data_IF_705356985529
#
_entry.id   IF_705356985529
#
_cell.length_a   1.000
_cell.length_b   1.000
_cell.length_c   1.000
_cell.angle_alpha   90.00
_cell.angle_beta   90.00
_cell.angle_gamma   90.00
#
_symmetry.space_group_name_H-M   'P 1'
#
loop_
_entity.id
_entity.type
_entity.pdbx_description
1 polymer ?
#
# COMPACT_ATOMS: atom_id res chain seq x y z
N UNK A 1 17.64 6.46 11.31
CA UNK A 1 16.66 5.75 11.98
C UNK A 1 16.17 6.89 12.67
N UNK A 2 15.08 7.37 11.40
CA UNK A 2 14.27 9.04 11.86
C UNK A 2 13.20 8.41 13.01
N UNK A 3 12.26 8.93 13.92
CA UNK A 3 11.38 8.54 14.37
C UNK A 3 10.87 9.69 14.58
N UNK A 4 8.88 9.53 14.60
CA UNK A 4 7.86 10.78 14.98
C UNK A 4 8.42 11.56 15.22
N UNK A 5 9.05 11.88 16.20
CA UNK A 5 9.52 12.88 17.05
C UNK A 5 10.95 13.62 16.65
N UNK A 6 11.53 13.10 16.25
CA UNK A 6 12.57 13.75 15.29
C UNK A 6 12.30 13.97 14.21
N UNK A 7 11.36 13.66 12.98
CA UNK A 7 10.60 14.23 12.28
C UNK A 7 10.12 15.05 12.37
N UNK A 8 9.16 14.99 13.55
CA UNK A 8 8.46 16.52 13.97
C UNK A 8 9.42 17.42 14.03
N UNK A 9 10.64 17.31 14.63
CA UNK A 9 11.27 18.59 14.83
C UNK A 9 11.93 18.63 13.74
N UNK A 10 12.62 18.09 12.69
CA UNK A 10 13.23 18.32 11.43
C UNK A 10 12.54 19.23 10.62
N UNK A 11 11.05 18.73 10.74
CA UNK A 11 10.27 19.89 9.90
C UNK A 11 9.78 21.35 10.41
N UNK A 12 9.70 21.42 12.19
CA UNK A 12 9.99 22.83 12.05
C UNK A 12 11.41 23.36 12.05
N UNK A 13 12.49 22.70 12.23
CA UNK A 13 13.92 23.43 12.15
C UNK A 13 13.91 23.77 10.47
N UNK A 14 13.60 22.55 9.26
CA UNK A 14 13.74 23.46 8.08
C UNK A 14 12.51 24.31 7.90
N UNK A 15 11.64 24.28 8.75
CA UNK A 15 10.49 25.28 7.90
C UNK A 15 11.10 26.76 8.67
N UNK A 16 12.04 26.76 9.60
CA UNK A 16 11.56 28.05 10.37
C UNK A 16 10.81 27.57 11.25
N UNK A 17 9.96 27.44 11.68
CA UNK A 17 8.70 27.73 11.94
C UNK A 17 8.32 26.61 13.28
N UNK A 18 7.74 27.42 14.31
CA UNK A 18 7.72 26.75 15.63
C UNK A 18 5.98 26.84 16.23
N UNK A 19 5.29 27.88 15.45
CA UNK A 19 3.72 28.48 15.36
C UNK A 19 3.06 27.38 15.72
N UNK A 20 1.76 27.12 16.77
CA UNK A 20 1.73 26.66 17.17
C UNK A 20 0.02 25.95 15.95
N UNK A 21 -0.13 26.47 15.06
CA UNK A 21 -0.58 26.29 13.77
C UNK A 21 -0.23 25.57 13.35
N UNK A 22 1.21 25.93 12.59
CA UNK A 22 1.63 24.87 11.96
C UNK A 22 2.13 23.81 12.27
N UNK A 23 2.86 23.35 13.71
CA UNK A 23 2.63 22.42 14.79
C UNK A 23 1.62 21.68 14.63
N UNK A 24 0.22 21.87 14.72
CA UNK A 24 -0.93 21.09 14.91
C UNK A 24 -1.13 20.27 13.47
N UNK A 25 -0.78 20.56 12.53
CA UNK A 25 -0.67 20.21 10.40
C UNK A 25 0.68 19.52 10.86
N UNK A 26 1.33 19.02 11.23
CA UNK A 26 2.49 18.07 10.73
C UNK A 26 2.18 16.92 10.99
N UNK A 27 1.37 16.33 12.02
CA UNK A 27 0.53 15.02 11.35
C UNK A 27 -0.01 14.69 9.83
N UNK A 28 -0.77 15.69 9.91
CA UNK A 28 -1.34 15.85 8.47
C UNK A 28 -0.24 16.18 6.96
N UNK A 29 0.93 16.73 7.58
CA UNK A 29 1.99 16.89 6.56
C UNK A 29 2.86 15.22 6.43
N UNK A 30 2.63 14.99 7.25
CA UNK A 30 3.19 13.35 7.51
C UNK A 30 2.57 12.20 6.73
N UNK A 31 1.01 12.24 7.36
CA UNK A 31 0.22 11.66 6.27
C UNK A 31 -0.20 11.50 4.58
N UNK A 32 -0.16 13.31 4.73
CA UNK A 32 0.17 13.32 2.66
C UNK A 32 1.55 12.92 2.54
N UNK A 33 2.97 12.98 3.09
CA UNK A 33 4.23 12.72 2.48
C UNK A 33 3.96 11.06 2.33
N UNK A 34 3.55 10.77 2.85
CA UNK A 34 3.36 8.77 2.96
C UNK A 34 2.29 8.63 1.84
N UNK A 35 1.31 8.78 1.82
CA UNK A 35 0.39 8.85 0.92
C UNK A 35 0.97 8.96 -0.43
N UNK A 36 1.87 10.44 -0.84
CA UNK A 36 2.62 10.46 -1.75
C UNK A 36 3.74 9.48 -2.24
N UNK A 37 4.65 8.83 -1.52
CA UNK A 37 5.59 8.34 -1.23
C UNK A 37 4.77 6.87 -2.19
N UNK A 38 3.43 6.06 -1.54
CA UNK A 38 2.90 5.16 -1.13
C UNK A 38 2.81 5.39 -3.11
N UNK A 39 2.03 6.27 -4.08
CA UNK A 39 1.88 6.48 -5.50
C UNK A 39 3.20 6.32 -6.16
N UNK A 40 4.20 7.20 -5.89
CA UNK A 40 5.16 7.51 -6.60
C UNK A 40 6.12 6.37 -6.27
N UNK A 41 6.49 5.41 -5.27
CA UNK A 41 7.20 4.58 -4.95
C UNK A 41 7.02 2.97 -4.53
N UNK A 42 5.39 2.45 -6.21
CA UNK A 42 5.04 1.51 -5.73
C UNK A 42 5.88 0.49 -5.72
N UNK A 43 6.99 -0.03 -6.36
CA UNK A 43 8.37 -0.77 -5.84
C UNK A 43 8.45 -1.04 -4.71
N UNK A 44 8.63 -0.08 -3.73
CA UNK A 44 8.91 -0.45 -2.16
C UNK A 44 8.31 -1.80 -1.51
N UNK A 45 9.36 -2.68 -1.25
CA UNK A 45 8.60 -3.61 -0.11
C UNK A 45 7.41 -3.04 0.74
N UNK A 46 8.01 -2.09 0.72
CA UNK A 46 7.18 -1.53 2.80
C UNK A 46 5.73 -1.59 2.48
N UNK A 47 5.47 -1.62 1.10
CA UNK A 47 4.04 -1.54 0.95
C UNK A 47 3.17 -2.87 0.16
N UNK A 48 3.94 -3.93 0.27
CA UNK A 48 3.60 -5.73 -0.15
C UNK A 48 3.58 -6.32 0.84
N UNK A 49 1.97 -6.83 0.79
CA UNK A 49 1.82 -7.20 2.35
C UNK A 49 1.14 -9.05 1.40
N UNK A 50 1.25 -10.21 2.46
CA UNK A 50 0.67 -11.44 2.03
C UNK A 50 -0.10 -11.68 2.71
N UNK A 51 -1.89 -11.66 2.54
CA UNK A 51 -2.80 -11.80 3.26
C UNK A 51 -3.27 -13.16 2.91
N UNK A 52 -3.21 -14.13 4.04
CA UNK A 52 -3.62 -15.26 4.32
C UNK A 52 -5.01 -15.81 4.84
N UNK A 53 -5.39 -17.15 4.30
CA UNK A 53 -6.57 -17.38 5.33
C UNK A 53 -7.27 -18.86 4.31
N UNK A 54 -8.45 -18.55 4.84
CA UNK A 54 -9.33 -20.27 4.25
C UNK A 54 -10.33 -19.42 3.14
N UNK A 55 -10.96 -20.13 2.13
CA UNK A 55 -11.75 -19.72 1.11
C UNK A 55 -12.91 -21.02 1.97
N UNK A 56 -13.99 -20.23 2.10
CA UNK A 56 -14.65 -21.38 2.72
C UNK A 56 -15.77 -22.19 1.22
N UNK A 57 -15.96 -23.81 1.35
CA UNK A 57 -16.93 -24.16 0.56
C UNK A 57 -17.87 -23.94 0.40
N UNK A 58 -18.43 -23.70 -0.64
CA UNK A 58 -20.00 -23.02 -0.89
C UNK A 58 -20.25 -21.51 -1.10
N UNK A 59 -18.80 -20.96 -0.89
CA UNK A 59 -18.74 -19.31 -1.02
C UNK A 59 -17.80 -18.85 -1.77
N UNK A 60 -18.40 -18.46 -3.34
CA UNK A 60 -17.63 -17.61 -4.20
C UNK A 60 -17.27 -16.58 -3.54
N UNK A 61 -17.02 -16.05 -2.67
CA UNK A 61 -16.65 -14.17 -2.69
C UNK A 61 -15.74 -14.45 -1.07
N UNK A 62 -14.76 -13.76 -1.15
CA UNK A 62 -13.96 -13.59 0.16
C UNK A 62 -13.78 -11.90 0.60
N UNK A 63 -14.28 -11.53 1.03
CA UNK A 63 -14.21 -9.84 1.88
C UNK A 63 -12.64 -10.33 1.72
N UNK A 64 -11.96 -8.40 0.98
CA UNK A 64 -10.79 -8.32 1.12
C UNK A 64 -10.43 -7.45 2.18
N UNK A 65 -9.17 -7.90 2.68
CA UNK A 65 -8.65 -6.96 3.69
C UNK A 65 -8.17 -5.60 3.79
N UNK A 66 -8.60 -5.17 4.62
CA UNK A 66 -9.06 -3.51 4.87
C UNK A 66 -7.09 -2.71 4.00
N UNK A 67 -7.34 -1.89 3.47
CA UNK A 67 -6.28 -1.03 3.01
C UNK A 67 -5.77 -1.67 1.90
N UNK A 68 -6.13 -2.85 1.25
CA UNK A 68 -5.51 -3.53 0.04
C UNK A 68 -5.57 -2.38 -1.05
N UNK A 69 -4.92 -1.66 -2.09
CA UNK A 69 -4.89 -1.16 -3.41
C UNK A 69 -4.64 -1.86 -4.38
N UNK A 70 -4.19 -2.70 -4.52
CA UNK A 70 -3.46 -3.20 -5.88
C UNK A 70 -3.57 -4.74 -5.35
N UNK A 71 -3.86 -5.67 -5.91
CA UNK A 71 -3.38 -7.35 -5.77
C UNK A 71 -2.72 -7.74 -7.23
N UNK A 72 -1.70 -8.20 -6.22
CA UNK A 72 -0.54 -8.95 -7.60
C UNK A 72 -0.87 -10.58 -7.98
N UNK A 73 -1.07 -11.34 -7.23
CA UNK A 73 -1.37 -12.35 -7.39
C UNK A 73 -2.55 -12.86 -6.05
N UNK A 74 -2.57 -14.03 -6.50
CA UNK A 74 -3.64 -14.94 -5.91
C UNK A 74 -3.95 -16.22 -5.84
N UNK A 75 -3.43 -17.05 -4.77
CA UNK A 75 -3.27 -18.57 -5.28
C UNK A 75 -3.92 -19.19 -3.88
N UNK A 76 -4.45 -20.74 -4.15
CA UNK A 76 -4.78 -21.54 -3.34
C UNK A 76 -4.07 -22.62 -3.08
N UNK A 77 -3.55 -22.98 -1.98
CA UNK A 77 -2.87 -24.31 -1.84
C UNK A 77 -4.07 -25.55 -1.95
N UNK A 78 -3.45 -26.76 -2.97
CA UNK A 78 -3.92 -27.57 -3.70
C UNK A 78 -2.76 -28.81 -3.20
N UNK A 79 -3.57 -30.10 -2.45
CA UNK A 79 -2.74 -31.03 -2.13
C UNK A 79 -1.25 -30.63 -1.69
N UNK A 80 -0.94 -29.64 -1.03
CA UNK A 80 0.48 -28.73 -0.77
C UNK A 80 0.66 -28.54 -1.95
N UNK A 81 0.23 -28.01 -2.76
CA UNK A 81 1.38 -27.23 -3.73
C UNK A 81 0.30 -26.19 -4.32
N UNK A 82 0.85 -24.79 -4.36
CA UNK A 82 -0.03 -23.40 -4.82
C UNK A 82 -0.49 -22.98 -5.99
N UNK A 83 -1.55 -22.68 -6.69
CA UNK A 83 -1.99 -22.58 -7.53
C UNK A 83 -2.49 -21.74 -7.49
N UNK A 84 -2.05 -20.36 -8.82
CA UNK A 84 -1.91 -19.03 -8.98
C UNK A 84 -3.46 -19.19 -9.92
N UNK A 85 -4.21 -18.49 -9.31
CA UNK A 85 -5.48 -18.18 -10.17
C UNK A 85 -5.30 -17.01 -11.10
N UNK A 86 -6.34 -16.78 -12.35
CA UNK A 86 -6.15 -15.94 -12.96
C UNK A 86 -7.18 -14.72 -12.88
N UNK A 87 -6.77 -13.43 -12.72
CA UNK A 87 -7.61 -12.64 -12.79
C UNK A 87 -8.03 -12.40 -14.01
N UNK A 88 -9.68 -12.25 -13.78
CA UNK A 88 -10.77 -12.20 -14.63
C UNK A 88 -11.74 -11.14 -14.68
N UNK A 89 -12.48 -10.51 -15.43
CA UNK A 89 -13.61 -9.51 -14.97
C UNK A 89 -14.55 -10.42 -14.40
N UNK A 90 -15.35 -9.57 -13.67
CA UNK A 90 -16.31 -10.42 -12.48
C UNK A 90 -17.95 -10.58 -13.65
N UNK A 91 -17.85 -10.06 -14.58
CA UNK A 91 -18.82 -10.40 -16.00
C UNK A 91 -18.95 -11.18 -16.82
N UNK A 92 -17.39 -12.14 -16.82
CA UNK A 92 -16.72 -13.58 -17.30
C UNK A 92 -17.09 -14.65 -16.01
N UNK A 93 -16.56 -14.65 -15.30
CA UNK A 93 -16.86 -15.15 -14.14
C UNK A 93 -18.53 -15.37 -14.20
N UNK A 94 -19.11 -14.45 -13.96
CA UNK A 94 -20.74 -14.79 -14.22
C UNK A 94 -21.59 -15.39 -15.27
N UNK A 95 -20.78 -15.33 -15.83
CA UNK A 95 -21.00 -15.73 -17.44
C UNK A 95 -21.04 -17.08 -17.95
N UNK A 96 -19.67 -17.25 -17.26
CA UNK A 96 -18.96 -18.83 -17.09
C UNK A 96 -19.84 -19.74 -15.92
N UNK A 97 -20.11 -18.91 -15.06
CA UNK A 97 -20.64 -19.48 -13.40
C UNK A 97 -21.86 -18.72 -13.08
N UNK A 98 -22.91 -18.65 -13.94
CA UNK A 98 -23.84 -18.54 -13.75
C UNK A 98 -24.77 -18.47 -12.55
N UNK A 99 -24.43 -19.40 -11.76
CA UNK A 99 -25.21 -19.78 -10.51
C UNK A 99 -24.01 -20.54 -9.67
N UNK A 100 -24.29 -20.09 -8.17
CA UNK A 100 -23.16 -20.81 -7.02
C UNK A 100 -23.03 -21.82 -7.18
N UNK A 101 -24.66 -23.02 -7.16
CA UNK A 101 -24.64 -23.62 -7.02
C UNK A 101 -23.25 -24.90 -8.31
N UNK A 102 -22.67 -24.21 -9.21
CA UNK A 102 -21.59 -24.73 -9.61
C UNK A 102 -20.56 -24.62 -9.03
N UNK A 103 -20.09 -25.62 -8.53
CA UNK A 103 -18.85 -26.06 -7.34
C UNK A 103 -17.57 -26.63 -8.25
N UNK A 104 -16.18 -26.23 -7.90
CA UNK A 104 -15.26 -26.64 -8.09
C UNK A 104 -13.95 -25.98 -7.58
N UNK A 105 -12.69 -26.89 -8.11
CA UNK A 105 -11.77 -26.26 -7.70
C UNK A 105 -11.60 -24.42 -8.43
N UNK A 106 -11.32 -23.44 -7.13
CA UNK A 106 -11.23 -22.22 -8.33
C UNK A 106 -10.09 -22.09 -9.00
N UNK A 107 -10.26 -21.58 -10.11
CA UNK A 107 -9.37 -21.33 -11.43
C UNK A 107 -9.24 -19.77 -11.71
N UNK A 108 -10.14 -19.22 -11.35
CA UNK A 108 -10.29 -17.59 -11.56
C UNK A 108 -10.61 -16.57 -10.42
N UNK A 109 -10.08 -15.71 -10.64
CA UNK A 109 -10.60 -14.76 -9.22
C UNK A 109 -11.08 -12.94 -10.28
N UNK A 110 -11.77 -12.32 -9.55
CA UNK A 110 -12.18 -10.60 -9.95
C UNK A 110 -12.28 -10.12 -8.43
N UNK A 111 -12.16 -8.81 -8.69
CA UNK A 111 -12.42 -7.52 -7.82
C UNK A 111 -13.99 -7.43 -8.31
N UNK A 112 -14.47 -7.94 -6.87
CA UNK A 112 -15.92 -7.53 -7.26
C UNK A 112 -15.93 -6.10 -6.58
N UNK A 113 -15.79 -5.17 -6.09
CA UNK A 113 -15.80 -4.39 -5.00
C UNK A 113 -14.39 -3.98 -4.30
N UNK A 114 -13.68 -2.66 -4.16
CA UNK A 114 -12.70 -2.27 -3.00
C UNK A 114 -12.85 -3.24 -1.57
N UNK A 115 -14.23 -4.26 -1.35
CA UNK A 115 -14.36 -4.32 -0.33
C UNK A 115 -14.28 -6.59 -0.48
N UNK A 116 -14.25 -6.85 -1.82
CA UNK A 116 -14.59 -8.23 -2.13
C UNK A 116 -13.97 -8.98 -3.69
N UNK A 117 -13.52 -9.82 -3.20
CA UNK A 117 -13.17 -10.61 -4.49
C UNK A 117 -14.03 -11.82 -4.87
N UNK A 118 -14.28 -12.17 -6.23
CA UNK A 118 -15.36 -13.46 -6.32
C UNK A 118 -14.47 -14.02 -7.07
N UNK A 119 -14.64 -15.42 -7.06
CA UNK A 119 -14.03 -16.59 -7.35
C UNK A 119 -15.53 -17.38 -8.38
N UNK A 120 -14.00 -17.90 -9.36
CA UNK A 120 -14.72 -18.91 -10.52
C UNK A 120 -13.95 -20.05 -10.47
N UNK A 121 -14.85 -21.30 -10.67
CA UNK A 121 -16.29 -21.54 -10.24
C UNK A 121 -15.93 -21.38 -8.63
N UNK A 122 -17.37 -21.53 -8.22
CA UNK A 122 -17.53 -21.66 -6.63
C UNK A 122 -16.62 -22.72 -6.14
N UNK A 123 -15.91 -22.53 -4.68
CA UNK A 123 -15.04 -23.29 -4.12
C UNK A 123 -16.19 -24.52 -3.52
N UNK A 124 -15.49 -26.20 -4.37
CA UNK A 124 -16.46 -27.45 -3.98
C UNK A 124 -15.62 -27.53 -2.67
N UNK A 125 -14.67 -26.92 -1.42
CA UNK A 125 -14.03 -27.34 -0.92
C UNK A 125 -13.37 -26.30 -0.34
N UNK A 126 -13.24 -26.55 1.41
CA UNK A 126 -12.09 -25.53 2.18
C UNK A 126 -10.63 -25.28 1.32
N UNK A 127 -10.61 -24.17 0.89
CA UNK A 127 -8.67 -24.02 0.38
C UNK A 127 -8.38 -23.30 1.56
N UNK A 128 -7.03 -23.32 1.77
CA UNK A 128 -6.39 -22.37 2.15
C UNK A 128 -5.67 -21.13 0.85
N UNK A 129 -5.81 -19.78 1.16
CA UNK A 129 -5.41 -18.90 0.28
C UNK A 129 -4.44 -18.13 0.78
N UNK A 130 -3.80 -17.41 -0.12
CA UNK A 130 -2.85 -16.35 -0.56
C UNK A 130 -3.12 -15.10 -1.14
N UNK A 131 -3.02 -13.94 -0.84
CA UNK A 131 -3.43 -12.67 -1.45
C UNK A 131 -2.03 -12.06 -1.14
N UNK A 132 -1.27 -12.01 -2.07
CA UNK A 132 0.01 -11.17 -2.46
C UNK A 132 -0.80 -9.66 -2.85
N UNK A 133 -0.67 -8.47 -2.09
CA UNK A 133 -1.20 -7.17 -2.49
C UNK A 133 -0.21 -6.18 -1.91
N UNK A 134 -0.69 -4.94 -2.21
CA UNK A 134 -0.11 -3.96 -2.25
C UNK A 134 -1.31 -2.90 -0.82
N UNK A 135 -0.92 -2.77 -0.04
CA UNK A 135 -1.11 -1.88 1.15
C UNK A 135 -0.38 -0.87 1.66
N UNK A 136 -1.52 0.50 1.72
CA UNK A 136 -0.46 1.17 2.88
C UNK A 136 -0.82 0.53 4.27
N UNK A 137 1.20 0.69 4.77
CA UNK A 137 1.64 0.27 6.11
C UNK A 137 0.51 1.28 6.69
N UNK A 138 0.53 1.33 8.14
CA UNK A 138 0.43 2.14 9.32
C UNK A 138 1.38 2.90 9.25
N UNK A 139 0.86 4.53 9.00
CA UNK A 139 1.65 5.70 9.32
C UNK A 139 2.30 6.09 10.50
N UNK A 140 3.32 7.07 10.40
CA UNK A 140 3.73 7.40 11.19
C UNK A 140 2.92 7.99 11.94
N UNK A 141 3.10 7.68 13.52
CA UNK A 141 1.71 8.94 14.29
C UNK A 141 3.03 8.95 15.82
N UNK A 142 2.28 9.56 16.46
CA UNK A 142 2.45 9.13 18.21
C UNK A 142 2.55 8.15 18.73
N UNK A 143 1.54 7.40 18.46
CA UNK A 143 0.87 6.40 18.94
C UNK A 143 1.99 4.91 17.80
N UNK A 144 2.49 5.05 16.47
CA UNK A 144 3.54 4.46 15.87
C UNK A 144 4.44 4.93 15.53
N UNK A 145 5.23 5.37 16.17
CA UNK A 145 6.70 5.70 16.36
C UNK A 145 7.72 5.56 15.29
N UNK A 146 7.59 4.72 14.78
CA UNK A 146 8.46 4.04 13.59
C UNK A 146 7.89 3.53 12.63
N UNK A 147 8.42 3.70 11.26
CA UNK A 147 7.79 3.00 9.97
C UNK A 147 9.07 1.96 9.16
N UNK A 148 8.48 1.62 8.46
CA UNK A 148 9.86 1.17 7.28
C UNK A 148 10.16 2.45 6.58
N UNK A 149 9.59 3.49 6.05
CA UNK A 149 9.86 4.68 5.63
C UNK A 149 11.00 5.20 6.33
N UNK A 150 10.51 5.50 7.84
CA UNK A 150 11.63 6.46 8.72
C UNK A 150 12.31 5.75 8.79
N UNK A 151 12.63 4.64 8.85
CA UNK A 151 13.93 3.38 9.13
C UNK A 151 15.05 3.61 8.02
N UNK A 152 14.32 3.55 6.51
CA UNK A 152 15.20 2.96 5.45
C UNK A 152 15.57 4.19 4.84
N UNK A 153 14.22 4.97 4.39
CA UNK A 153 13.87 6.18 3.41
C UNK A 153 13.91 7.57 4.20
N UNK A 154 14.46 7.58 5.53
CA UNK A 154 14.15 8.99 6.52
C UNK A 154 14.09 10.75 5.26
N UNK A 155 15.03 10.35 4.67
CA UNK A 155 15.39 11.26 3.75
C UNK A 155 14.36 11.97 2.73
N UNK A 156 13.54 10.72 2.29
CA UNK A 156 12.68 10.49 0.92
C UNK A 156 11.95 11.06 1.52
N UNK A 157 10.99 10.91 2.97
CA UNK A 157 10.21 11.08 4.02
C UNK A 157 10.23 12.57 4.26
N UNK A 158 11.06 12.98 4.54
CA UNK A 158 11.59 14.26 5.04
C UNK A 158 11.34 15.64 3.69
N UNK A 159 11.66 15.19 2.85
CA UNK A 159 11.45 16.14 1.70
C UNK A 159 10.06 15.89 0.88
N UNK A 160 9.72 14.81 1.39
CA UNK A 160 7.87 14.78 0.96
C UNK A 160 7.32 15.45 2.16
N UNK A 161 7.68 15.42 3.16
CA UNK A 161 6.87 16.41 4.66
C UNK A 161 7.32 17.81 4.06
N UNK A 162 8.14 18.26 3.59
CA UNK A 162 9.04 19.02 3.02
C UNK A 162 8.06 20.15 2.36
N UNK A 163 7.92 19.16 1.72
CA UNK A 163 6.79 19.97 -0.06
C UNK A 163 5.20 20.32 0.70
N UNK A 164 4.90 19.65 1.69
CA UNK A 164 3.39 19.58 2.11
C UNK A 164 3.80 20.90 3.24
N UNK A 165 4.82 21.09 3.97
CA UNK A 165 4.90 22.27 4.97
C UNK A 165 5.06 23.56 4.43
N UNK A 166 5.83 23.31 3.36
CA UNK A 166 6.07 24.94 2.29
C UNK A 166 5.15 25.07 1.29
N UNK A 167 3.88 24.12 0.86
CA UNK A 167 2.73 24.43 0.17
C UNK A 167 2.09 25.15 1.46
N UNK A 168 1.87 24.45 2.58
CA UNK A 168 1.09 24.58 3.44
C UNK A 168 1.40 26.78 3.87
N UNK A 169 2.93 26.79 4.13
CA UNK A 169 3.46 28.41 4.16
C UNK A 169 3.07 29.30 2.88
N UNK A 170 2.59 28.29 1.73
CA UNK A 170 2.65 29.12 0.33
C UNK A 170 4.17 29.69 -0.14
N UNK A 171 5.00 29.09 0.18
CA UNK A 171 6.46 29.09 -0.25
C UNK A 171 6.86 28.68 -1.30
N UNK A 172 6.28 28.92 -2.44
CA UNK A 172 6.48 28.15 -4.15
C UNK A 172 8.14 28.34 -4.13
N UNK A 173 9.05 28.75 -3.60
CA UNK A 173 10.37 29.13 -4.12
C UNK A 173 11.16 27.41 -2.80
N UNK A 174 10.46 26.79 -2.15
CA UNK A 174 10.52 26.27 -1.42
C UNK A 174 9.82 24.78 -1.65
N UNK A 175 8.73 24.89 -2.42
CA UNK A 175 8.22 23.73 -3.30
C UNK A 175 8.86 23.02 -3.89
N UNK A 176 8.93 24.07 -4.57
CA UNK A 176 10.70 23.76 -6.02
C UNK A 176 11.50 23.19 -5.77
N UNK A 177 12.46 23.39 -4.79
CA UNK A 177 13.60 23.21 -4.54
C UNK A 177 13.32 21.64 -3.59
N UNK A 178 12.56 21.53 -2.90
CA UNK A 178 12.37 20.29 -2.01
C UNK A 178 12.04 19.34 -3.00
N UNK A 179 10.68 19.58 -4.28
CA UNK A 179 10.68 18.76 -5.40
C UNK A 179 11.64 18.07 -6.03
N UNK A 180 12.51 18.85 -6.24
CA UNK A 180 13.75 18.55 -6.85
C UNK A 180 14.64 17.74 -5.89
N UNK A 181 14.72 18.00 -4.87
CA UNK A 181 15.55 17.03 -3.71
C UNK A 181 14.90 15.47 -3.49
N UNK A 182 13.68 15.39 -3.13
CA UNK A 182 12.43 14.34 -3.57
C UNK A 182 12.75 13.30 -4.63
N UNK A 183 12.61 14.51 -5.83
CA UNK A 183 12.66 13.15 -7.15
C UNK A 183 14.00 12.86 -7.32
N UNK A 184 14.86 13.17 -6.85
CA UNK A 184 16.11 12.75 -7.11
C UNK A 184 16.94 11.69 -6.37
N UNK A 185 16.04 12.12 -5.25
CA UNK A 185 16.36 10.83 -3.36
C UNK A 185 15.65 9.38 -4.61
N UNK A 186 14.42 9.90 -5.03
CA UNK A 186 13.58 9.05 -5.26
C UNK A 186 13.76 7.93 -6.83
N UNK A 187 14.74 8.69 -7.45
CA UNK A 187 15.17 7.87 -8.54
C UNK A 187 16.17 7.44 -7.95
N UNK A 188 17.26 7.77 -7.52
CA UNK A 188 18.17 6.88 -6.78
C UNK A 188 17.90 5.83 -6.32
N UNK A 189 16.78 5.71 -4.84
CA UNK A 189 16.37 4.58 -4.62
C UNK A 189 15.86 3.60 -5.43
N UNK A 190 14.68 4.01 -6.67
CA UNK A 190 14.37 2.99 -7.74
C UNK A 190 15.25 2.59 -8.37
N UNK A 191 17.04 3.10 -8.52
CA UNK A 191 18.18 2.38 -9.09
C UNK A 191 18.67 1.28 -8.24
N UNK A 192 18.67 1.60 -6.75
CA UNK A 192 19.13 0.56 -5.68
C UNK A 192 18.31 -0.44 -6.03
N UNK A 193 16.93 -0.01 -5.80
CA UNK A 193 15.68 -1.51 -5.83
C UNK A 193 16.17 -2.79 -6.87
N UNK A 194 16.04 -1.69 -8.11
CA UNK A 194 16.55 -2.39 -9.50
C UNK A 194 17.69 -3.06 -9.27
N UNK A 195 18.62 -2.98 -8.87
CA UNK A 195 19.69 -3.45 -8.55
C UNK A 195 19.56 -4.66 -7.60
N UNK A 196 18.46 -4.86 -6.72
CA UNK A 196 18.45 -6.03 -5.55
C UNK A 196 17.67 -6.63 -6.41
N UNK A 197 17.27 -6.89 -7.68
CA UNK A 197 16.50 -7.90 -8.24
C UNK A 197 17.00 -9.01 -8.78
#
# INVERSE_FOLDING_TARGET
MSTYASLTQDIKDFAENDDTEFSTKIDTFIANAESRLFRDAPFLYAFKTSNTGSLSSGTATLAMPAGVRTIRSVSITVSSSDVFLQQRLGSYIRDMFPTSATTGQPKYYAIQSDTSLLFGPTPNNTYAFEVLAQENPTGLSSGNTTTWLSNNVPDVLLYACMIEACTFLQFTEGVTSWSAKYQESLSSLQSEMVRSL
#
